data_IF_306115601447
#
_entry.id   IF_306115601447
#
_cell.length_a   1.000
_cell.length_b   1.000
_cell.length_c   1.000
_cell.angle_alpha   90.00
_cell.angle_beta   90.00
_cell.angle_gamma   90.00
#
_symmetry.space_group_name_H-M   'P 1'
#
loop_
_entity.id
_entity.type
_entity.pdbx_description
1 polymer ?
#
# COMPACT_ATOMS: atom_id res chain seq x y z
N UNK A 1 11.35 -18.34 10.41
CA UNK A 1 10.76 -17.29 10.31
C UNK A 1 11.88 -16.00 9.58
N UNK A 2 11.95 -15.64 8.65
CA UNK A 2 12.95 -14.84 8.04
C UNK A 2 13.35 -13.48 8.79
N UNK A 3 14.92 -13.24 8.78
CA UNK A 3 15.27 -12.41 9.92
C UNK A 3 14.98 -10.82 8.38
N UNK A 4 14.07 -10.04 9.23
CA UNK A 4 13.86 -8.96 7.93
C UNK A 4 15.54 -7.95 7.90
N UNK A 5 16.44 -8.03 7.09
CA UNK A 5 17.52 -6.92 6.88
C UNK A 5 16.68 -5.95 7.03
N UNK A 6 17.42 -4.82 8.16
CA UNK A 6 16.88 -3.34 7.73
C UNK A 6 18.54 -2.85 7.54
N UNK A 7 18.32 -2.21 6.51
CA UNK A 7 18.64 -1.90 5.03
C UNK A 7 18.56 -0.86 4.55
N UNK A 8 18.21 0.86 5.18
CA UNK A 8 18.07 1.75 4.86
C UNK A 8 18.79 2.42 3.73
N UNK A 9 20.24 2.27 3.99
CA UNK A 9 20.85 2.77 2.43
C UNK A 9 20.58 1.96 1.09
N UNK A 10 19.91 0.25 1.24
CA UNK A 10 19.32 -0.11 0.20
C UNK A 10 18.48 0.20 -0.38
N UNK A 11 17.30 0.73 0.98
CA UNK A 11 16.20 1.16 0.29
C UNK A 11 16.47 2.71 -0.21
N UNK A 12 17.02 3.74 0.20
CA UNK A 12 17.48 4.75 -0.20
C UNK A 12 17.43 4.80 -1.86
N UNK A 13 18.41 4.19 -2.10
CA UNK A 13 18.89 3.71 -3.21
C UNK A 13 18.14 3.34 -4.90
N UNK A 14 16.99 2.53 -4.02
CA UNK A 14 16.07 1.63 -4.78
C UNK A 14 14.93 2.62 -4.81
N UNK A 15 14.54 3.39 -3.98
CA UNK A 15 13.73 4.73 -4.22
C UNK A 15 14.18 5.67 -5.12
N UNK A 16 15.21 6.32 -5.03
CA UNK A 16 16.40 6.76 -6.30
C UNK A 16 16.33 6.42 -7.69
N UNK A 17 16.27 4.60 -7.56
CA UNK A 17 16.30 4.02 -8.86
C UNK A 17 15.01 4.40 -9.41
N UNK A 18 13.72 4.35 -8.57
CA UNK A 18 12.36 4.38 -9.00
C UNK A 18 11.93 5.56 -9.54
N UNK A 19 12.53 6.90 -8.88
CA UNK A 19 12.23 7.92 -9.05
C UNK A 19 13.22 8.20 -10.58
N UNK A 20 13.89 7.96 -10.77
CA UNK A 20 14.85 8.01 -12.25
C UNK A 20 14.07 7.85 -13.12
N UNK A 21 13.54 6.07 -12.82
CA UNK A 21 12.87 5.30 -13.91
C UNK A 21 11.45 5.98 -14.38
N UNK A 22 10.80 6.60 -13.80
CA UNK A 22 9.19 7.47 -13.58
C UNK A 22 9.92 8.60 -14.57
N UNK A 23 10.65 9.26 -14.26
CA UNK A 23 11.36 10.62 -14.52
C UNK A 23 11.67 9.99 -16.25
N UNK A 24 12.70 9.15 -16.53
CA UNK A 24 12.29 8.61 -17.97
C UNK A 24 11.84 8.05 -18.97
N UNK A 25 10.35 7.95 -18.25
CA UNK A 25 9.47 7.29 -19.07
C UNK A 25 8.85 8.00 -20.25
N UNK A 26 8.34 7.11 -21.59
CA UNK A 26 8.36 8.22 -22.53
C UNK A 26 7.00 8.67 -22.25
N UNK A 27 6.87 9.97 -22.67
CA UNK A 27 5.70 10.86 -22.43
C UNK A 27 4.54 10.06 -22.72
N UNK A 28 4.09 9.34 -23.53
CA UNK A 28 3.14 8.43 -23.86
C UNK A 28 2.53 7.67 -23.08
N UNK A 29 3.18 7.20 -21.68
CA UNK A 29 3.22 6.12 -20.34
C UNK A 29 3.25 6.56 -19.15
N UNK A 30 3.71 8.36 -19.26
CA UNK A 30 4.34 9.07 -18.32
C UNK A 30 3.01 9.07 -17.63
N UNK A 31 2.81 9.22 -16.50
CA UNK A 31 1.56 9.33 -15.32
C UNK A 31 2.40 10.71 -14.53
N UNK A 32 1.18 11.69 -14.26
CA UNK A 32 1.68 13.01 -13.33
C UNK A 32 0.27 12.61 -12.44
N UNK A 33 0.66 13.13 -11.23
CA UNK A 33 -0.20 13.63 -9.76
C UNK A 33 -0.64 12.40 -9.24
N UNK A 34 -1.54 12.32 -8.08
CA UNK A 34 -2.34 11.24 -7.17
C UNK A 34 -3.74 10.51 -7.72
N UNK A 35 -3.86 11.32 -8.88
CA UNK A 35 -5.64 10.74 -9.16
C UNK A 35 -5.54 9.57 -9.84
N UNK A 36 -6.46 9.30 -10.01
CA UNK A 36 -6.80 7.96 -10.56
C UNK A 36 -6.90 8.00 -11.89
N UNK A 37 -6.37 7.51 -12.85
CA UNK A 37 -6.05 7.29 -14.57
C UNK A 37 -7.30 6.79 -14.95
N UNK A 38 -7.65 6.92 -16.17
CA UNK A 38 -8.92 6.57 -17.16
C UNK A 38 -8.00 5.87 -18.21
N UNK A 39 -6.74 5.81 -18.28
CA UNK A 39 -6.00 4.45 -18.95
C UNK A 39 -5.37 3.99 -18.15
N UNK A 40 -5.44 2.61 -18.43
CA UNK A 40 -5.08 1.05 -17.92
C UNK A 40 -3.77 1.37 -17.67
N UNK A 41 -3.11 1.56 -19.20
CA UNK A 41 -1.95 1.44 -18.82
C UNK A 41 -0.83 2.27 -18.08
N UNK A 42 -1.32 3.28 -17.93
CA UNK A 42 -0.99 4.52 -17.39
C UNK A 42 -1.34 4.22 -15.55
N UNK A 43 -2.57 3.85 -15.23
CA UNK A 43 -3.06 3.31 -14.02
C UNK A 43 -2.32 2.10 -13.85
N UNK A 44 -1.89 0.95 -14.73
CA UNK A 44 -1.31 0.70 -14.08
C UNK A 44 -0.02 0.69 -14.10
N UNK A 45 0.87 1.24 -14.20
CA UNK A 45 2.78 1.50 -14.42
C UNK A 45 2.13 2.31 -12.69
N UNK A 46 1.16 3.21 -12.51
CA UNK A 46 0.99 4.25 -11.32
C UNK A 46 0.95 3.18 -10.19
N UNK A 47 -0.02 2.22 -10.12
CA UNK A 47 -0.53 1.01 -9.43
C UNK A 47 0.82 0.73 -8.85
N UNK A 48 1.81 0.18 -9.51
CA UNK A 48 3.12 -0.47 -9.81
C UNK A 48 4.27 0.52 -9.16
N UNK A 49 4.00 2.07 -9.31
CA UNK A 49 5.15 2.79 -8.61
C UNK A 49 4.93 2.86 -7.14
N UNK A 50 3.26 2.92 -7.13
CA UNK A 50 3.32 2.95 -5.64
C UNK A 50 3.68 1.58 -5.09
N UNK A 51 3.27 0.69 -5.40
CA UNK A 51 3.23 -0.90 -4.86
C UNK A 51 4.77 -0.69 -4.51
N UNK A 52 5.77 -0.27 -5.22
CA UNK A 52 6.90 -0.66 -5.37
C UNK A 52 7.48 -0.05 -3.75
N UNK A 53 7.42 1.47 -4.61
CA UNK A 53 7.53 2.47 -2.86
C UNK A 53 7.00 1.35 -1.85
N UNK A 54 5.77 1.80 -1.47
CA UNK A 54 5.51 1.11 -0.14
C UNK A 54 6.09 -0.06 0.12
N UNK A 55 6.68 -0.97 -0.84
CA UNK A 55 7.27 -2.04 -0.65
C UNK A 55 8.68 -2.22 0.01
N UNK A 56 9.23 -1.02 -0.98
CA UNK A 56 10.71 -0.78 -0.09
C UNK A 56 10.75 -0.17 1.24
N UNK A 57 10.09 0.59 1.39
CA UNK A 57 9.48 1.38 2.67
C UNK A 57 8.92 0.64 3.93
N UNK A 58 8.08 -0.02 3.87
CA UNK A 58 7.49 -1.19 4.26
C UNK A 58 8.35 -2.02 5.05
N UNK A 59 9.51 -1.99 4.93
CA UNK A 59 10.71 -2.71 5.54
C UNK A 59 10.95 -1.70 7.44
N UNK A 60 10.90 -0.54 7.26
CA UNK A 60 10.38 -0.04 8.46
C UNK A 60 9.59 -0.07 9.18
N UNK A 61 8.25 -0.13 8.72
CA UNK A 61 6.50 -0.65 9.63
C UNK A 61 6.93 -1.72 10.32
N UNK A 62 8.02 -2.83 9.35
CA UNK A 62 8.63 -4.06 10.20
C UNK A 62 9.49 -3.90 11.04
N UNK A 63 10.84 -2.89 11.08
CA UNK A 63 11.46 -2.85 11.66
C UNK A 63 10.96 -2.00 12.98
N UNK A 64 9.75 -1.31 12.98
CA UNK A 64 9.61 -0.55 14.49
C UNK A 64 8.19 -1.75 15.43
N UNK A 65 7.88 -2.76 14.31
CA UNK A 65 6.87 -3.42 15.31
C UNK A 65 7.81 -4.73 15.85
N UNK A 66 8.65 -5.13 15.18
CA UNK A 66 9.56 -6.37 15.59
C UNK A 66 10.84 -5.64 16.74
N UNK A 67 11.21 -4.89 16.63
CA UNK A 67 12.33 -4.41 17.35
C UNK A 67 12.40 -2.43 17.30
N UNK A 68 11.49 -2.10 17.79
CA UNK A 68 11.14 -0.96 17.91
C UNK A 68 12.82 -0.28 18.87
N UNK A 69 12.82 1.08 18.32
CA UNK A 69 13.89 2.33 18.83
C UNK A 69 13.96 2.10 19.90
N UNK A 70 15.34 2.30 20.96
CA UNK A 70 14.98 2.29 22.34
C UNK A 70 14.92 3.98 22.59
N UNK A 71 15.20 5.08 21.69
CA UNK A 71 15.25 6.30 21.85
C UNK A 71 14.72 6.99 20.03
N UNK A 72 13.53 7.13 20.34
CA UNK A 72 12.22 7.76 19.75
C UNK A 72 12.41 9.17 19.27
N UNK A 73 13.94 9.73 19.78
CA UNK A 73 13.79 11.18 19.20
C UNK A 73 15.14 11.29 18.68
N UNK A 74 15.96 10.29 18.46
CA UNK A 74 17.26 10.34 17.34
C UNK A 74 16.66 10.44 16.56
N UNK A 75 17.76 10.88 15.16
CA UNK A 75 17.61 10.88 14.19
C UNK A 75 17.41 9.60 13.59
N UNK A 76 17.85 8.95 13.74
CA UNK A 76 17.67 7.90 13.17
C UNK A 76 15.76 6.94 13.05
N UNK A 77 15.39 7.15 14.32
CA UNK A 77 14.20 6.64 14.96
C UNK A 77 13.12 7.77 14.01
N UNK A 78 13.64 9.25 13.88
CA UNK A 78 12.73 10.02 13.39
C UNK A 78 12.81 9.76 11.60
N UNK A 79 13.68 9.50 11.19
CA UNK A 79 14.10 8.81 9.66
C UNK A 79 13.11 7.29 9.41
N UNK A 80 13.12 7.01 10.30
CA UNK A 80 12.55 5.67 10.12
C UNK A 80 10.97 5.62 10.48
N UNK A 81 10.65 6.45 11.05
CA UNK A 81 9.12 7.09 11.21
C UNK A 81 8.91 7.56 9.95
N UNK A 82 9.58 8.35 9.80
CA UNK A 82 9.13 9.26 8.03
C UNK A 82 8.64 8.16 7.10
N UNK A 83 9.87 7.63 7.16
CA UNK A 83 9.65 6.14 5.65
C UNK A 83 8.75 5.27 6.63
N UNK A 84 8.41 4.78 7.75
CA UNK A 84 7.00 4.29 7.57
C UNK A 84 5.53 5.27 7.64
N UNK A 85 5.86 6.07 7.35
CA UNK A 85 4.64 6.99 7.15
C UNK A 85 4.12 6.82 5.77
N UNK A 86 5.82 7.00 5.07
CA UNK A 86 5.69 7.33 3.31
C UNK A 86 5.27 5.59 2.82
N UNK A 87 5.59 4.51 3.96
CA UNK A 87 5.04 3.21 3.06
C UNK A 87 3.46 2.95 3.59
N UNK A 88 2.87 3.71 4.15
CA UNK A 88 1.22 4.05 4.63
C UNK A 88 0.93 4.73 3.55
N UNK A 89 1.18 5.60 3.15
CA UNK A 89 1.01 6.82 2.25
C UNK A 89 0.88 6.20 0.68
N UNK A 90 1.84 5.17 0.41
CA UNK A 90 1.79 4.72 -0.87
C UNK A 90 1.23 3.56 -0.56
N UNK A 91 0.83 2.87 0.27
CA UNK A 91 -0.23 1.61 -0.25
C UNK A 91 -1.61 2.76 -0.15
N UNK A 92 -2.27 3.50 0.25
CA UNK A 92 -3.10 4.53 0.09
C UNK A 92 -3.54 4.91 -1.62
N UNK A 93 -2.25 5.27 -1.81
CA UNK A 93 -2.14 5.73 -3.17
C UNK A 93 -2.09 4.28 -4.08
N UNK A 94 -1.51 3.49 -4.00
CA UNK A 94 -1.48 2.25 -4.53
C UNK A 94 -3.23 1.47 -4.76
N UNK A 95 -3.81 1.48 -3.76
CA UNK A 95 -5.36 1.32 -3.64
C UNK A 95 -6.33 1.97 -4.46
N UNK A 96 -5.87 3.13 -4.63
CA UNK A 96 -6.40 4.45 -5.31
C UNK A 96 -6.37 4.51 -7.07
N UNK A 97 -5.20 3.59 -7.24
CA UNK A 97 -4.30 3.91 -8.79
C UNK A 97 -5.38 2.36 -9.24
N UNK A 98 -5.29 1.41 -8.43
CA UNK A 98 -6.52 0.37 -8.39
C UNK A 98 -7.82 0.43 -9.01
N UNK A 99 -8.59 1.76 -8.63
CA UNK A 99 -10.16 1.93 -9.07
C UNK A 99 -10.48 1.77 -10.39
N UNK A 100 -9.57 2.25 -11.64
CA UNK A 100 -9.40 2.27 -13.20
C UNK A 100 -9.58 0.86 -13.44
N UNK A 101 -8.34 0.06 -12.51
CA UNK A 101 -7.95 -1.66 -12.86
C UNK A 101 -9.18 -2.21 -12.47
N UNK A 102 -9.87 -2.23 -11.40
CA UNK A 102 -10.73 -3.04 -10.90
C UNK A 102 -12.86 -2.88 -11.90
N UNK A 103 -12.13 -2.17 -12.68
CA UNK A 103 -13.65 -2.01 -13.29
C UNK A 103 -14.07 -3.24 -14.50
N UNK A 104 -13.15 -3.82 -15.39
CA UNK A 104 -13.38 -4.62 -16.35
C UNK A 104 -12.47 -5.74 -16.66
N UNK A 105 -12.70 -6.90 -17.06
CA UNK A 105 -11.98 -7.81 -17.46
C UNK A 105 -10.69 -7.79 -18.26
N UNK A 106 -9.59 -7.64 -17.18
CA UNK A 106 -8.65 -7.65 -18.43
C UNK A 106 -7.35 -8.82 -18.05
N UNK A 107 -6.19 -8.66 -18.85
CA UNK A 107 -5.27 -9.99 -18.32
C UNK A 107 -4.67 -9.78 -17.28
N UNK A 108 -4.77 -8.89 -16.69
CA UNK A 108 -3.99 -8.14 -15.36
C UNK A 108 -4.97 -8.17 -13.87
N UNK A 109 -6.30 -8.51 -14.15
CA UNK A 109 -7.19 -8.26 -13.34
C UNK A 109 -6.78 -9.13 -11.85
N UNK A 110 -6.45 -10.54 -11.95
CA UNK A 110 -6.62 -11.34 -10.96
C UNK A 110 -5.13 -10.49 -9.89
N UNK A 111 -4.02 -10.05 -11.06
CA UNK A 111 -3.17 -9.90 -10.12
C UNK A 111 -3.26 -8.66 -8.99
N UNK A 112 -4.23 -7.76 -9.58
CA UNK A 112 -4.46 -6.61 -9.80
C UNK A 112 -5.47 -6.80 -7.94
N UNK A 113 -6.34 -7.75 -8.11
CA UNK A 113 -7.71 -8.32 -6.82
C UNK A 113 -6.41 -8.50 -5.63
N UNK A 114 -5.26 -9.63 -5.86
CA UNK A 114 -4.59 -9.97 -5.22
C UNK A 114 -4.28 -8.83 -4.19
N UNK A 115 -3.28 -8.07 -5.11
CA UNK A 115 -2.64 -6.38 -4.98
C UNK A 115 -3.57 -5.89 -4.15
N UNK A 116 -4.55 -5.35 -4.67
CA UNK A 116 -6.02 -5.04 -4.05
C UNK A 116 -6.06 -5.60 -1.95
N UNK A 117 -5.99 -6.71 -2.39
CA UNK A 117 -6.47 -7.58 -0.95
C UNK A 117 -5.00 -7.32 0.20
N UNK A 118 -4.35 -7.57 -0.16
CA UNK A 118 -2.91 -7.58 0.28
C UNK A 118 -2.59 -6.19 1.03
N UNK A 119 -2.69 -5.43 0.25
CA UNK A 119 -2.30 -3.93 0.58
C UNK A 119 -3.67 -3.09 1.08
N UNK A 120 -4.94 -4.14 0.67
CA UNK A 120 -5.86 -4.04 2.62
C UNK A 120 -5.66 -4.16 3.66
N UNK A 121 -5.14 -5.41 3.37
CA UNK A 121 -4.66 -6.14 4.41
C UNK A 121 -3.68 -5.52 5.07
N UNK A 122 -2.38 -5.39 4.80
CA UNK A 122 -1.34 -4.74 5.25
C UNK A 122 -1.64 -3.03 5.75
N UNK A 123 -2.56 -2.22 5.10
CA UNK A 123 -3.10 -0.80 5.53
C UNK A 123 -4.04 -1.26 6.89
N UNK A 124 -4.88 -1.87 7.17
CA UNK A 124 -5.04 -2.54 8.49
C UNK A 124 -4.75 -3.07 9.72
N UNK A 125 -3.57 -3.57 9.69
CA UNK A 125 -2.29 -3.46 10.45
C UNK A 125 -1.77 -2.58 10.78
N UNK A 126 -1.85 -1.25 10.07
CA UNK A 126 -1.53 -0.02 10.96
C UNK A 126 -2.23 0.79 11.72
N UNK A 127 -3.38 0.63 11.08
CA UNK A 127 -4.66 1.20 11.93
C UNK A 127 -4.63 0.86 13.50
N UNK A 128 -4.81 2.14 13.92
CA UNK A 128 -4.71 1.78 15.71
C UNK A 128 -3.99 0.88 16.47
N UNK A 129 -2.35 0.76 15.63
CA UNK A 129 -1.40 0.51 15.87
C UNK A 129 -0.52 0.66 17.38
N UNK A 130 -0.67 0.42 18.65
CA UNK A 130 0.60 1.77 19.58
C UNK A 130 1.73 2.18 19.17
N UNK A 131 2.64 1.01 18.29
CA UNK A 131 4.00 1.21 18.10
C UNK A 131 3.63 2.16 17.13
N UNK A 132 2.47 2.30 15.63
CA UNK A 132 2.85 3.62 14.83
C UNK A 132 1.93 4.72 14.86
N UNK A 133 1.86 4.87 16.13
CA UNK A 133 0.32 6.11 16.61
C UNK A 133 1.21 7.08 15.61
N UNK A 134 2.52 7.72 15.62
CA UNK A 134 2.99 8.78 15.27
C UNK A 134 3.48 9.31 13.55
N UNK A 135 2.52 8.06 13.20
CA UNK A 135 3.28 7.38 11.42
C UNK A 135 1.42 7.03 10.50
N UNK A 136 0.70 7.08 11.27
CA UNK A 136 -0.84 6.18 10.63
C UNK A 136 -1.30 7.62 10.50
N UNK A 137 -2.42 6.90 9.86
CA UNK A 137 -3.59 8.22 9.22
C UNK A 137 -4.91 7.05 9.77
N UNK A 138 -5.23 6.97 10.41
CA UNK A 138 -6.33 5.91 10.59
C UNK A 138 -7.86 6.34 9.92
N UNK A 139 -8.07 7.94 9.95
CA UNK A 139 -9.50 8.08 8.80
C UNK A 139 -9.39 7.55 7.10
N UNK A 140 -8.18 8.41 6.90
CA UNK A 140 -8.01 8.20 5.60
C UNK A 140 -7.92 6.75 5.50
N UNK A 141 -6.45 6.13 6.17
CA UNK A 141 -6.66 4.21 5.89
C UNK A 141 -7.78 3.47 6.06
N UNK A 142 -8.42 3.61 6.85
CA UNK A 142 -9.97 3.30 7.04
C UNK A 142 -10.72 3.56 5.98
N UNK A 143 -10.85 4.38 5.36
CA UNK A 143 -11.83 5.07 4.19
C UNK A 143 -10.96 4.35 2.66
N UNK A 144 -9.64 4.78 2.51
CA UNK A 144 -9.43 3.23 1.38
C UNK A 144 -9.33 1.83 1.60
N UNK A 145 -9.60 1.70 2.54
CA UNK A 145 -9.10 -0.04 2.86
C UNK A 145 -11.18 -0.21 2.98
N UNK A 146 -11.95 0.71 3.07
CA UNK A 146 -13.53 0.46 2.72
C UNK A 146 -13.54 0.76 0.98
N UNK A 147 -13.05 1.76 0.69
CA UNK A 147 -13.16 1.58 -0.60
C UNK A 147 -12.14 0.39 -1.72
N UNK A 148 -11.44 0.13 -0.87
CA UNK A 148 -10.84 -1.14 -1.68
C UNK A 148 -11.49 -2.25 -1.44
N UNK A 149 -12.16 -2.75 -0.43
CA UNK A 149 -12.94 -3.92 0.02
C UNK A 149 -14.41 -3.86 -0.95
N UNK A 150 -15.08 -2.83 -0.87
CA UNK A 150 -15.96 -2.11 -1.68
C UNK A 150 -15.65 -2.62 -3.72
N UNK A 151 -14.79 -2.26 -4.40
CA UNK A 151 -14.23 -2.41 -5.60
C UNK A 151 -14.09 -4.15 -5.76
N UNK A 152 -13.45 -4.75 -4.43
CA UNK A 152 -13.18 -6.39 -4.95
C UNK A 152 -14.92 -6.59 -5.14
N UNK A 153 -15.68 -6.34 -3.92
CA UNK A 153 -17.02 -6.58 -3.54
C UNK A 153 -17.78 -7.16 -5.01
N UNK A 154 -17.40 -6.23 -6.19
CA UNK A 154 -18.01 -6.37 -7.48
C UNK A 154 -17.78 -7.45 -8.53
N UNK A 155 -16.45 -8.02 -8.12
CA UNK A 155 -16.10 -9.46 -8.68
C UNK A 155 -16.72 -10.73 -7.28
N UNK A 156 -17.16 -10.73 -6.29
CA UNK A 156 -17.48 -11.49 -5.48
C UNK A 156 -18.42 -12.69 -5.84
N UNK A 157 -19.36 -12.26 -6.64
CA UNK A 157 -20.17 -12.91 -7.13
C UNK A 157 -19.38 -14.42 -8.04
N UNK A 158 -18.44 -13.51 -9.29
CA UNK A 158 -18.15 -14.43 -10.01
C UNK A 158 -16.63 -15.28 -9.54
N UNK A 159 -16.28 -14.95 -8.52
CA UNK A 159 -14.69 -15.66 -7.98
C UNK A 159 -14.56 -16.13 -6.55
N UNK A 160 -14.68 -17.22 -6.15
CA UNK A 160 -14.80 -17.49 -4.82
C UNK A 160 -13.50 -17.16 -4.33
N UNK A 161 -12.64 -17.07 -4.81
CA UNK A 161 -11.58 -16.55 -4.19
C UNK A 161 -11.50 -14.65 -3.69
N UNK A 162 -12.55 -14.44 -4.55
CA UNK A 162 -12.84 -12.79 -3.95
C UNK A 162 -13.77 -12.87 -3.24
N UNK A 163 -14.41 -13.51 -3.45
CA UNK A 163 -15.47 -13.73 -2.28
C UNK A 163 -14.83 -14.13 -0.92
N UNK A 164 -14.10 -14.53 -0.86
CA UNK A 164 -13.47 -15.00 0.53
C UNK A 164 -12.70 -13.97 0.80
N UNK A 165 -12.01 -13.09 -0.04
CA UNK A 165 -10.97 -12.12 0.13
C UNK A 165 -11.90 -10.72 0.85
N UNK A 166 -13.10 -10.61 0.34
CA UNK A 166 -14.22 -9.77 0.42
C UNK A 166 -14.75 -9.75 2.05
N UNK A 167 -15.10 -11.36 2.59
CA UNK A 167 -15.35 -12.13 3.74
C UNK A 167 -14.33 -11.54 4.77
N UNK A 168 -13.37 -11.48 4.41
CA UNK A 168 -11.80 -11.58 5.25
C UNK A 168 -11.90 -9.88 5.98
N UNK A 169 -12.01 -9.00 4.64
CA UNK A 169 -11.81 -8.05 4.67
C UNK A 169 -13.00 -7.23 5.86
N UNK A 170 -14.30 -8.11 5.54
CA UNK A 170 -15.29 -7.37 6.10
C UNK A 170 -15.45 -7.99 7.71
N UNK A 171 -14.47 -8.79 8.03
CA UNK A 171 -14.25 -9.02 9.49
C UNK A 171 -13.01 -8.04 10.09
N UNK A 172 -12.17 -7.71 9.41
CA UNK A 172 -11.11 -6.83 9.72
C UNK A 172 -11.90 -5.53 9.98
N UNK A 173 -12.26 -5.33 8.87
CA UNK A 173 -13.04 -3.59 8.94
C UNK A 173 -13.71 -3.81 10.27
N UNK A 174 -14.64 -4.67 10.77
CA UNK A 174 -15.23 -4.58 11.68
C UNK A 174 -14.71 -4.77 12.98
N UNK A 175 -13.67 -5.63 12.76
CA UNK A 175 -12.60 -5.37 14.72
C UNK A 175 -12.23 -3.89 14.46
N UNK A 176 -11.24 -3.08 13.26
CA UNK A 176 -11.09 -2.28 13.66
C UNK A 176 -12.24 -0.84 13.98
N UNK A 177 -13.16 -0.55 13.49
CA UNK A 177 -14.55 0.08 14.02
C UNK A 177 -14.96 -0.25 15.33
N UNK A 178 -14.30 -1.28 15.88
CA UNK A 178 -14.54 -1.63 17.16
C UNK A 178 -13.54 -1.09 18.30
N UNK A 179 -12.40 -1.17 17.76
CA UNK A 179 -11.23 -0.80 19.15
C UNK A 179 -10.97 0.76 18.66
#
# INVERSE_FOLDING_TARGET
MGKTTYAPIVAAELRTQLEQWHTHLHPSVKFSGTEPLLDPQKAFLQAQYYAAHCQINWTYVLRILTAPPSDWESEESISMLNSAELAIQYAILHLRSLEALLQDRHLMLFTNQISCFAFTTMLLCTVDHPKLMQCQHPPTSMAAAQRARDLLTVWADEDTNVSAMVSRLDDLLAQKKRS
#
